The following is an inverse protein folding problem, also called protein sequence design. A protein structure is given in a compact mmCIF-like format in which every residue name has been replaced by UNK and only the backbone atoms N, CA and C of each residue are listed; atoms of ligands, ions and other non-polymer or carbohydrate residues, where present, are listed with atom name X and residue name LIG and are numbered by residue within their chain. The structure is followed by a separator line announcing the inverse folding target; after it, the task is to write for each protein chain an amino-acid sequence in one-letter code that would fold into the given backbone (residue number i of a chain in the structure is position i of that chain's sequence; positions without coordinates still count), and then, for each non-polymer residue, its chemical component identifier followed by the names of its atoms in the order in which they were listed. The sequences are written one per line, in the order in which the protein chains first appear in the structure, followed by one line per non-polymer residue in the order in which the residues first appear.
data_IF_178563446129
#
_entry.id   IF_178563446129
#
_cell.length_a   1.000
_cell.length_b   1.000
_cell.length_c   1.000
_cell.angle_alpha   90.00
_cell.angle_beta   90.00
_cell.angle_gamma   90.00
#
_symmetry.space_group_name_H-M   'P 1'
#
loop_
_entity.id
_entity.type
_entity.pdbx_description
1 polymer ?
#
# COMPACT_ATOMS: atom_id res chain seq x y z
N UNK A 1 -14.69 2.72 -20.93
CA UNK A 1 -13.96 4.07 -20.33
C UNK A 1 -12.67 3.60 -19.40
N UNK A 2 -11.89 4.12 -19.82
CA UNK A 2 -10.49 4.10 -19.02
C UNK A 2 -10.88 5.34 -17.55
N UNK A 3 -10.86 4.93 -16.54
CA UNK A 3 -11.00 6.08 -15.28
C UNK A 3 -9.72 6.26 -14.96
N UNK A 4 -9.82 7.82 -15.27
CA UNK A 4 -8.06 8.36 -15.06
C UNK A 4 -7.77 8.28 -14.47
N UNK A 5 -6.28 8.04 -14.66
CA UNK A 5 -4.89 7.78 -13.90
C UNK A 5 -4.62 9.72 -13.19
N UNK A 6 -5.48 9.45 -12.22
CA UNK A 6 -5.33 10.69 -11.33
C UNK A 6 -4.13 11.58 -10.46
N UNK A 7 -3.53 12.22 -10.95
CA UNK A 7 -2.30 12.29 -10.26
C UNK A 7 -1.51 12.35 -9.36
N UNK A 8 -0.74 10.48 -9.00
CA UNK A 8 -0.54 10.34 -7.29
C UNK A 8 1.07 10.48 -7.60
N UNK A 9 0.81 11.14 -6.41
CA UNK A 9 2.05 11.97 -5.82
C UNK A 9 2.49 10.50 -4.53
N UNK A 10 3.76 10.55 -4.83
CA UNK A 10 4.64 9.60 -3.84
C UNK A 10 4.96 10.37 -2.14
N UNK A 11 4.50 9.90 -1.17
CA UNK A 11 4.23 10.56 0.26
C UNK A 11 4.54 10.17 1.02
N UNK A 12 5.76 10.30 1.93
CA UNK A 12 6.41 9.62 3.48
C UNK A 12 5.15 10.63 4.24
N UNK A 13 5.05 8.98 5.14
CA UNK A 13 4.15 8.68 5.83
C UNK A 13 4.37 8.82 7.22
N UNK A 14 5.69 8.70 7.53
CA UNK A 14 6.68 8.46 8.46
C UNK A 14 6.98 7.00 8.76
N UNK A 15 8.55 6.94 9.55
CA UNK A 15 9.02 5.78 9.60
C UNK A 15 9.52 5.12 8.27
N UNK A 16 9.92 6.03 7.19
CA UNK A 16 10.14 5.47 6.09
C UNK A 16 9.13 4.86 5.46
N UNK A 17 8.37 4.70 5.70
CA UNK A 17 6.57 4.16 4.80
C UNK A 17 6.24 5.17 3.58
N UNK A 18 5.92 4.90 2.52
CA UNK A 18 5.88 5.78 1.51
C UNK A 18 4.05 5.31 0.80
N UNK A 19 3.73 5.96 0.77
CA UNK A 19 2.26 5.70 -0.14
C UNK A 19 1.99 6.48 -1.06
N UNK A 20 1.29 6.07 -2.30
CA UNK A 20 0.75 6.89 -3.66
C UNK A 20 -0.37 7.38 -3.46
N UNK A 21 -0.61 9.14 -3.21
CA UNK A 21 -1.57 9.49 -2.95
C UNK A 21 -2.30 10.62 -4.14
N UNK A 22 -3.04 10.94 -4.59
CA UNK A 22 -4.07 12.24 -5.42
C UNK A 22 -4.37 13.52 -4.04
N UNK A 23 -4.13 13.11 -2.95
CA UNK A 23 -3.73 13.86 -1.82
C UNK A 23 -3.31 15.46 -2.13
N UNK A 24 -3.42 16.33 -2.30
CA UNK A 24 -2.94 17.95 -2.19
C UNK A 24 -1.60 17.96 -1.30
N UNK A 25 -0.39 18.43 -1.55
CA UNK A 25 0.46 18.84 -0.87
C UNK A 25 0.14 19.47 0.68
N UNK A 26 -0.70 20.83 0.21
CA UNK A 26 -1.33 21.54 1.35
C UNK A 26 -1.63 20.49 2.48
N UNK A 27 -2.34 19.27 2.62
CA UNK A 27 -3.33 18.19 3.32
C UNK A 27 -2.59 17.04 3.43
N UNK A 28 -1.32 17.00 3.31
CA UNK A 28 -0.27 15.81 3.40
C UNK A 28 0.25 15.86 4.97
N UNK A 29 0.29 17.40 5.92
CA UNK A 29 0.13 17.21 6.98
C UNK A 29 -0.39 16.18 7.70
N UNK A 30 -1.94 16.45 7.24
CA UNK A 30 -3.27 15.84 8.13
C UNK A 30 -3.40 14.53 7.32
N UNK A 31 -3.01 14.05 6.53
CA UNK A 31 -2.33 12.50 6.05
C UNK A 31 -1.77 11.95 7.05
N UNK A 32 -0.68 12.50 7.08
CA UNK A 32 0.63 12.36 7.99
C UNK A 32 0.19 11.77 9.41
N UNK A 33 -0.63 13.08 10.10
CA UNK A 33 -0.90 13.10 11.30
C UNK A 33 -2.33 11.36 11.65
N UNK A 34 -3.26 11.46 10.35
CA UNK A 34 -3.90 10.22 10.69
C UNK A 34 -3.39 8.95 10.77
N UNK A 35 -2.48 8.80 9.51
CA UNK A 35 -1.53 7.48 9.53
C UNK A 35 -0.60 7.63 11.13
N UNK A 36 -0.09 8.45 11.64
CA UNK A 36 1.02 8.55 12.54
C UNK A 36 -0.51 8.07 14.17
N UNK A 37 -1.53 8.54 14.23
CA UNK A 37 -2.89 8.04 14.72
C UNK A 37 -2.64 9.19 15.87
N UNK A 38 -2.42 10.71 15.78
CA UNK A 38 -2.54 11.77 16.32
C UNK A 38 -4.41 11.69 16.03
N UNK A 39 -5.11 12.34 16.77
CA UNK A 39 -6.32 13.43 17.01
C UNK A 39 -6.59 14.07 15.90
N UNK A 40 -7.76 14.05 15.20
CA UNK A 40 -8.41 15.30 14.33
C UNK A 40 -8.28 16.44 14.86
N UNK A 41 -7.66 17.57 14.07
CA UNK A 41 -6.98 18.56 14.76
C UNK A 41 -8.56 19.67 14.44
N UNK A 42 -9.65 20.11 15.27
CA UNK A 42 -10.69 21.01 15.27
C UNK A 42 -10.85 22.25 14.00
N UNK A 43 -9.24 22.59 14.09
CA UNK A 43 -8.97 23.73 12.73
C UNK A 43 -9.21 23.43 11.94
N UNK A 44 -9.07 22.41 11.39
CA UNK A 44 -8.94 21.39 9.69
C UNK A 44 -10.00 21.92 8.77
N UNK A 45 -9.75 22.46 7.79
CA UNK A 45 -11.02 22.01 6.95
C UNK A 45 -11.34 20.41 6.42
N UNK A 46 -12.53 20.69 5.88
CA UNK A 46 -13.06 19.31 5.16
C UNK A 46 -11.86 18.90 4.59
N UNK A 47 -11.09 19.01 3.22
CA UNK A 47 -9.95 18.50 2.79
C UNK A 47 -9.29 18.04 3.79
N UNK A 48 -8.64 18.59 4.98
CA UNK A 48 -7.72 18.11 5.70
C UNK A 48 -8.16 16.84 6.56
N UNK A 49 -9.53 17.44 6.89
CA UNK A 49 -9.92 16.46 7.73
C UNK A 49 -10.29 14.64 6.88
N UNK A 50 -10.62 14.72 5.34
CA UNK A 50 -10.48 13.83 4.77
C UNK A 50 -9.55 13.16 4.57
N UNK A 51 -8.19 13.95 4.45
CA UNK A 51 -6.76 13.46 4.31
C UNK A 51 -6.55 12.78 5.41
N UNK A 52 -6.60 13.19 6.88
CA UNK A 52 -6.63 12.59 8.08
C UNK A 52 -7.08 11.59 7.95
N UNK A 53 -8.69 11.57 7.82
CA UNK A 53 -9.41 9.66 7.93
C UNK A 53 -8.76 9.18 6.39
N UNK A 54 -8.41 9.41 5.61
CA UNK A 54 -7.05 8.36 4.69
C UNK A 54 -6.41 7.90 5.15
N UNK A 55 -5.42 8.89 6.02
CA UNK A 55 -4.12 8.41 6.80
C UNK A 55 -4.65 7.05 7.84
N UNK A 56 -5.92 7.45 8.77
CA UNK A 56 -6.37 6.97 9.90
C UNK A 56 -6.64 5.18 8.93
N UNK A 57 -7.23 5.60 8.01
CA UNK A 57 -8.04 4.07 7.09
C UNK A 57 -6.65 2.95 6.95
N UNK A 58 -5.46 3.66 6.66
CA UNK A 58 -4.35 3.08 5.91
C UNK A 58 -3.61 2.26 6.97
N UNK A 59 -3.65 3.24 8.18
CA UNK A 59 -3.08 2.92 9.58
C UNK A 59 -3.84 1.43 9.70
N UNK A 60 -4.81 1.42 9.86
CA UNK A 60 -5.77 0.40 10.28
C UNK A 60 -6.07 -0.76 9.24
N UNK A 61 -5.88 -0.59 7.98
CA UNK A 61 -5.50 -2.02 6.91
C UNK A 61 -4.45 -2.18 6.67
N UNK A 62 -2.97 -1.69 7.20
CA UNK A 62 -1.82 -2.20 7.88
C UNK A 62 -2.13 -2.80 9.11
N UNK A 63 -2.57 -2.61 10.10
CA UNK A 63 -2.62 -3.28 11.25
C UNK A 63 -3.70 -4.77 11.01
N UNK A 64 -4.56 -4.72 10.28
CA UNK A 64 -5.26 -5.47 9.68
C UNK A 64 -5.14 -6.43 8.51
N UNK A 65 -4.06 -5.98 7.89
CA UNK A 65 -3.20 -6.60 6.67
C UNK A 65 -3.70 -6.60 5.52
N UNK A 66 -4.77 -5.75 5.46
CA UNK A 66 -4.91 -5.23 3.93
C UNK A 66 -4.33 -4.28 3.25
N UNK A 67 -3.59 -3.78 3.80
CA UNK A 67 -2.23 -2.90 3.10
C UNK A 67 -0.84 -3.55 3.64
N UNK A 68 -0.06 -3.86 2.99
CA UNK A 68 1.06 -4.14 3.17
C UNK A 68 2.33 -3.08 2.82
N UNK A 69 3.48 -3.24 3.50
CA UNK A 69 4.58 -2.45 3.48
C UNK A 69 5.48 -3.37 2.45
N UNK A 70 5.87 -2.60 1.31
CA UNK A 70 6.42 -3.94 0.06
C UNK A 70 8.24 -3.36 0.32
N UNK A 71 8.44 -4.64 1.34
CA UNK A 71 10.42 -4.61 1.38
C UNK A 71 11.31 -3.55 0.02
N UNK A 72 10.83 -3.45 -0.75
CA UNK A 72 11.73 -3.00 -2.01
C UNK A 72 11.75 -1.41 -1.88
N UNK A 73 10.70 -0.65 -1.29
CA UNK A 73 10.99 0.27 -1.61
C UNK A 73 10.15 1.23 -0.53
N UNK A 74 9.60 0.24 0.57
CA UNK A 74 8.84 1.11 1.53
C UNK A 74 7.18 1.66 1.34
N UNK A 75 6.76 1.06 0.25
CA UNK A 75 5.66 1.29 -0.44
C UNK A 75 4.46 0.60 0.17
N UNK A 76 3.46 1.24 0.95
CA UNK A 76 2.28 0.90 1.20
C UNK A 76 1.14 0.21 -0.03
N UNK A 77 1.08 -0.71 0.03
CA UNK A 77 0.47 -1.33 -1.23
C UNK A 77 -0.47 -2.62 -0.99
N UNK A 78 -1.57 -2.66 -1.77
CA UNK A 78 -2.18 -3.88 -1.82
C UNK A 78 -1.27 -4.73 -1.85
N UNK A 79 -1.63 -6.11 -0.83
CA UNK A 79 -1.04 -7.74 -0.99
C UNK A 79 -1.06 -8.45 -2.30
N UNK A 80 -1.80 -7.85 -3.31
CA UNK A 80 -2.06 -8.53 -4.47
C UNK A 80 -0.75 -7.87 -5.22
N UNK A 81 -0.40 -6.73 -4.97
CA UNK A 81 0.52 -6.26 -5.72
C UNK A 81 1.71 -6.66 -5.97
N UNK A 82 2.22 -7.17 -4.28
CA UNK A 82 3.06 -8.21 -3.95
C UNK A 82 3.72 -9.47 -4.55
N UNK A 83 2.23 -10.43 -4.79
CA UNK A 83 1.80 -11.15 -5.33
C UNK A 83 2.67 -11.56 -6.48
N UNK A 84 2.30 -10.05 -7.37
CA UNK A 84 2.78 -10.18 -8.79
C UNK A 84 4.20 -9.84 -9.37
N UNK A 85 5.04 -10.18 -8.27
CA UNK A 85 6.69 -10.12 -8.15
C UNK A 85 7.26 -11.32 -7.66
N UNK A 86 6.17 -12.23 -7.46
CA UNK A 86 6.98 -13.57 -7.01
C UNK A 86 7.23 -14.36 -9.02
N UNK A 87 8.15 -14.08 -9.33
CA UNK A 87 8.39 -15.20 -10.76
C UNK A 87 7.53 -16.81 -9.94
N UNK A 88 6.63 -16.85 -10.86
CA UNK A 88 6.22 -18.24 -10.97
C UNK A 88 6.89 -19.22 -11.53
N UNK A 89 8.32 -19.31 -10.30
CA UNK A 89 9.11 -20.90 -10.68
C UNK A 89 8.39 -21.78 -9.48
N UNK A 90 7.42 -22.51 -10.25
CA UNK A 90 6.30 -23.84 -10.14
C UNK A 90 7.82 -24.96 -10.70
N UNK A 91 8.37 -24.96 -9.72
CA UNK A 91 9.17 -26.24 -10.22
C UNK A 91 8.39 -26.85 -11.61
N UNK A 92 8.62 -27.49 -12.49
CA UNK A 92 7.68 -28.76 -13.27
C UNK A 92 8.24 -29.72 -12.77
N UNK A 93 7.19 -30.64 -12.15
CA UNK A 93 7.20 -31.65 -11.31
C UNK A 93 7.83 -32.25 -12.53
N UNK A 94 9.11 -33.06 -11.87
CA UNK A 94 9.83 -34.39 -13.17
C UNK A 94 9.23 -35.56 -12.56
N UNK A 95 9.16 -36.07 -13.46
CA UNK A 95 7.98 -37.11 -13.71
C UNK A 95 8.93 -38.59 -12.96
N UNK A 96 8.32 -38.83 -11.90
CA UNK A 96 8.86 -40.15 -10.97
C UNK A 96 8.92 -41.19 -12.31
N UNK A 97 10.26 -41.74 -12.37
CA UNK A 97 10.62 -43.05 -12.61
C UNK A 97 9.83 -43.93 -13.26
N UNK A 98 9.83 -43.79 -14.49
CA UNK A 98 9.64 -44.93 -15.75
C UNK A 98 10.79 -45.72 -14.88
N UNK A 99 10.76 -46.80 -14.32
CA UNK A 99 11.74 -47.84 -14.11
C UNK A 99 11.18 -49.34 -14.43
N UNK A 100 10.54 -49.54 -15.82
CA UNK A 100 10.90 -50.42 -16.44
C UNK A 100 11.97 -51.14 -17.37
N UNK A 101 12.70 -51.81 -16.82
CA UNK A 101 13.86 -52.46 -17.14
C UNK A 101 13.15 -54.09 -18.15
N UNK A 102 13.94 -54.57 -19.32
CA UNK A 102 13.53 -55.24 -20.33
C UNK A 102 13.00 -56.62 -19.82
#
# INVERSE_FOLDING_TARGET
MRMSDAPSSLVDLGNGIKARTAIPESDRAALRSGFAGYPPNPRWSAAKHCAWRTGTRWRSALQTGDLVVRSRDALLVNPAEVSKLQPTHSLPALPLHQRQTP
#
